data_IF_262252993562
#
_entry.id   IF_262252993562
#
_cell.length_a   1.000
_cell.length_b   1.000
_cell.length_c   1.000
_cell.angle_alpha   90.00
_cell.angle_beta   90.00
_cell.angle_gamma   90.00
#
_symmetry.space_group_name_H-M   'P 1'
#
loop_
_entity.id
_entity.type
_entity.pdbx_description
1 polymer ?
#
# COMPACT_ATOMS: atom_id res chain seq x y z
N UNK A 1 -14.82 8.76 1.89
CA UNK A 1 -14.96 10.01 2.06
C UNK A 1 -13.33 10.64 2.04
N UNK A 2 -12.30 11.27 1.14
CA UNK A 2 -11.17 11.40 1.17
C UNK A 2 -11.34 12.83 2.12
N UNK A 3 -10.70 12.07 3.14
CA UNK A 3 -10.46 13.43 4.72
C UNK A 3 -9.50 14.25 4.83
N UNK A 4 -8.11 13.50 4.09
CA UNK A 4 -6.92 13.97 3.93
C UNK A 4 -6.25 15.05 2.41
N UNK A 5 -5.47 15.94 3.26
CA UNK A 5 -4.84 16.74 1.84
C UNK A 5 -4.14 15.90 0.97
N UNK A 6 -3.82 16.13 0.15
CA UNK A 6 -2.88 15.35 -0.94
C UNK A 6 -1.63 15.84 -0.75
N UNK A 7 -1.61 16.80 -0.59
CA UNK A 7 0.05 17.33 -0.48
C UNK A 7 0.40 17.11 0.88
N UNK A 8 -0.27 16.71 2.12
CA UNK A 8 0.20 16.50 3.43
C UNK A 8 0.74 14.37 3.67
N UNK A 9 -0.35 13.59 2.32
CA UNK A 9 -0.09 12.33 2.08
C UNK A 9 1.09 12.47 1.56
N UNK A 10 1.62 12.87 0.56
CA UNK A 10 2.68 12.95 -0.39
C UNK A 10 4.22 13.40 0.35
N UNK A 11 3.82 14.71 1.63
CA UNK A 11 4.83 14.91 2.18
C UNK A 11 4.84 14.06 3.29
N UNK A 12 4.27 13.23 3.86
CA UNK A 12 4.37 12.02 5.09
C UNK A 12 4.64 10.89 4.60
N UNK A 13 4.01 10.43 3.17
CA UNK A 13 4.00 8.82 3.34
C UNK A 13 4.69 8.09 2.10
N UNK A 14 5.08 9.23 1.67
CA UNK A 14 5.70 8.31 -0.55
C UNK A 14 6.91 9.64 -0.15
N UNK A 15 8.20 8.58 -0.19
CA UNK A 15 9.45 8.51 -0.34
C UNK A 15 9.57 8.97 -1.77
N UNK A 16 9.85 10.03 -2.53
CA UNK A 16 10.12 10.62 -3.79
C UNK A 16 9.26 9.77 -4.46
N UNK A 17 8.74 10.93 -5.51
CA UNK A 17 7.65 10.75 -6.49
C UNK A 17 8.05 9.57 -7.69
N UNK A 18 7.41 8.27 -7.45
CA UNK A 18 7.46 7.79 -8.81
C UNK A 18 6.49 7.77 -9.18
N UNK A 19 6.38 8.79 -10.63
CA UNK A 19 5.33 9.29 -11.09
C UNK A 19 3.90 8.14 -11.60
N UNK A 20 4.44 7.08 -11.75
CA UNK A 20 3.58 5.70 -11.88
C UNK A 20 3.21 5.38 -10.87
N UNK A 21 3.39 5.56 -9.78
CA UNK A 21 2.28 4.40 -8.87
C UNK A 21 1.18 5.52 -8.34
N UNK A 22 0.17 4.80 -8.30
CA UNK A 22 -1.42 5.74 -8.23
C UNK A 22 -1.50 5.25 -6.68
N UNK A 23 -2.08 6.18 -5.87
CA UNK A 23 -1.99 6.33 -4.47
C UNK A 23 -3.77 6.83 -3.97
N UNK A 24 -4.41 5.73 -3.32
CA UNK A 24 -5.39 6.39 -2.81
C UNK A 24 -5.31 6.04 -1.51
N UNK A 25 -5.81 6.94 -0.31
CA UNK A 25 -6.19 7.08 0.88
C UNK A 25 -6.97 7.68 1.70
N UNK A 26 -7.19 7.27 3.14
CA UNK A 26 -8.20 8.54 3.93
C UNK A 26 -7.68 7.58 5.49
N UNK A 27 -8.92 8.08 5.88
CA UNK A 27 -9.34 7.77 7.21
C UNK A 27 -10.40 7.01 7.95
N UNK A 28 -9.81 6.16 8.57
CA UNK A 28 -11.11 5.43 9.03
C UNK A 28 -11.60 5.71 10.52
N UNK A 29 -12.65 5.24 10.64
CA UNK A 29 -12.71 5.54 12.33
C UNK A 29 -13.00 3.68 13.31
N UNK A 30 -12.63 3.82 14.32
CA UNK A 30 -12.35 2.44 15.31
C UNK A 30 -13.62 1.56 14.87
N UNK A 31 -13.40 0.35 14.14
CA UNK A 31 -13.94 -0.66 13.95
C UNK A 31 -14.48 -0.54 12.77
N UNK A 32 -14.49 0.16 11.91
CA UNK A 32 -14.53 0.20 10.12
C UNK A 32 -13.49 -0.62 9.62
N UNK A 33 -13.81 -1.13 8.13
CA UNK A 33 -13.44 -1.97 7.52
C UNK A 33 -13.22 -1.63 6.29
N UNK A 34 -12.07 -1.64 5.22
CA UNK A 34 -12.02 -1.78 4.04
C UNK A 34 -11.93 -2.44 3.25
N UNK A 35 -13.25 -2.54 2.40
CA UNK A 35 -13.23 -4.00 1.16
C UNK A 35 -12.57 -3.24 0.22
N UNK A 36 -11.76 -4.01 -0.63
CA UNK A 36 -11.45 -4.14 -1.69
C UNK A 36 -11.81 -4.82 -2.78
N UNK A 37 -12.53 -4.56 -4.46
CA UNK A 37 -13.27 -5.35 -4.90
C UNK A 37 -12.12 -4.65 -6.50
N UNK A 38 -11.39 -5.15 -6.97
CA UNK A 38 -10.59 -5.21 -7.80
C UNK A 38 -10.63 -6.28 -9.02
N UNK A 39 -10.31 -5.21 -10.14
CA UNK A 39 -10.48 -6.01 -11.21
C UNK A 39 -9.14 -6.88 -11.56
N UNK A 40 -9.13 -8.44 -12.20
CA UNK A 40 -8.32 -9.24 -12.64
C UNK A 40 -7.31 -8.66 -13.20
N UNK A 41 -7.39 -7.51 -14.74
CA UNK A 41 -6.52 -7.24 -15.22
C UNK A 41 -5.63 -6.42 -14.12
N UNK A 42 -6.25 -5.56 -13.01
CA UNK A 42 -5.29 -4.43 -12.35
C UNK A 42 -4.18 -5.86 -11.30
N UNK A 43 -4.70 -6.51 -10.96
CA UNK A 43 -3.93 -7.62 -9.97
C UNK A 43 -2.61 -8.36 -10.93
N UNK A 44 -2.98 -8.45 -12.46
CA UNK A 44 -1.99 -9.16 -12.90
C UNK A 44 -1.11 -8.19 -13.75
N UNK A 45 -1.02 -6.87 -13.78
CA UNK A 45 -0.40 -5.90 -14.17
C UNK A 45 -0.16 -5.18 -13.53
N UNK A 46 -0.38 -5.06 -11.94
CA UNK A 46 0.36 -4.29 -10.95
C UNK A 46 0.43 -4.91 -9.26
N UNK A 47 1.50 -4.47 -8.49
CA UNK A 47 1.00 -4.37 -7.24
C UNK A 47 0.89 -3.42 -6.78
N UNK A 48 -0.19 -4.12 -5.61
CA UNK A 48 -0.93 -3.56 -4.74
C UNK A 48 -0.48 -3.59 -3.56
N UNK A 49 -0.11 -2.38 -2.95
CA UNK A 49 -0.04 -2.66 -1.26
C UNK A 49 -0.69 -1.65 -0.29
N UNK A 50 -1.70 -2.00 0.42
CA UNK A 50 -2.27 -1.74 1.70
C UNK A 50 -1.37 -1.47 2.89
N UNK A 51 -1.61 0.00 3.65
CA UNK A 51 -0.70 0.24 4.62
C UNK A 51 -1.82 0.88 4.94
N UNK A 52 -1.93 0.57 7.05
CA UNK A 52 -2.44 1.16 7.92
C UNK A 52 -1.83 1.94 8.70
N UNK A 53 -1.97 2.97 9.34
CA UNK A 53 -1.30 3.93 10.13
C UNK A 53 -2.03 4.84 11.24
N UNK A 54 -1.57 5.10 12.43
CA UNK A 54 -2.13 5.69 13.93
C UNK A 54 -2.03 7.34 12.79
N UNK A 55 -3.21 7.84 14.00
CA UNK A 55 -3.06 9.10 13.83
C UNK A 55 -1.73 10.28 13.76
N UNK A 56 -1.02 9.70 14.51
CA UNK A 56 0.25 9.83 14.86
C UNK A 56 1.21 9.49 13.46
N UNK A 57 0.85 8.63 12.59
CA UNK A 57 1.32 8.23 11.20
C UNK A 57 2.61 7.12 11.61
N UNK A 58 2.14 6.14 12.99
CA UNK A 58 2.98 5.20 13.12
C UNK A 58 2.74 4.37 12.39
N UNK A 59 3.57 3.51 11.82
CA UNK A 59 2.99 2.19 11.11
C UNK A 59 2.22 1.01 11.86
N UNK A 60 0.90 0.96 11.48
CA UNK A 60 0.40 -0.52 12.33
C UNK A 60 0.31 -1.60 11.29
N UNK A 61 -0.13 -1.78 10.32
CA UNK A 61 -0.68 -2.53 9.70
C UNK A 61 0.26 -2.26 7.67
N UNK A 62 0.75 -4.05 7.16
CA UNK A 62 1.40 -3.88 5.96
C UNK A 62 1.31 -4.61 5.37
N UNK A 63 0.91 -4.89 3.92
CA UNK A 63 0.77 -6.22 3.24
C UNK A 63 0.32 -5.81 2.01
N UNK A 64 0.76 -6.67 0.88
CA UNK A 64 0.11 -7.22 -0.60
C UNK A 64 -1.51 -7.38 -0.56
N UNK A 65 -1.73 -6.96 -1.58
CA UNK A 65 -2.78 -7.27 -1.43
C UNK A 65 -2.77 -8.22 -3.32
N UNK A 66 -3.36 -9.28 -3.13
CA UNK A 66 -3.25 -10.25 -4.76
C UNK A 66 -4.47 -11.07 -4.87
N UNK A 67 -5.68 -10.69 -4.10
CA UNK A 67 -7.04 -11.17 -3.89
C UNK A 67 -7.82 -10.56 -4.56
N UNK A 68 -8.62 -10.54 -5.46
CA UNK A 68 -9.84 -9.61 -6.05
C UNK A 68 -10.98 -9.36 -5.14
N UNK A 69 -11.18 -9.87 -3.89
CA UNK A 69 -11.96 -9.62 -3.34
C UNK A 69 -11.39 -9.57 -1.94
N UNK A 70 -10.93 -8.71 -0.96
CA UNK A 70 -10.63 -8.47 0.34
C UNK A 70 -10.94 -7.18 1.71
N UNK A 71 -10.74 -7.68 2.69
CA UNK A 71 -11.69 -7.08 3.38
C UNK A 71 -9.99 -6.82 4.75
N UNK A 72 -10.32 -5.68 5.22
CA UNK A 72 -9.36 -5.71 6.06
C UNK A 72 -10.09 -6.15 7.49
N UNK A 73 -8.70 -5.85 8.37
CA UNK A 73 -9.29 -6.17 9.50
C UNK A 73 -9.99 -4.76 10.01
N UNK A 74 -10.46 -4.88 10.96
CA UNK A 74 -11.53 -4.16 11.71
C UNK A 74 -10.39 -2.96 12.48
N UNK A 75 -10.60 -1.71 11.56
CA UNK A 75 -9.71 -0.66 12.18
C UNK A 75 -9.54 -0.38 13.60
N UNK A 76 -8.53 -0.43 14.70
CA UNK A 76 -8.00 -0.58 15.83
C UNK A 76 -8.83 0.70 16.46
N UNK A 77 -8.95 1.42 15.92
CA UNK A 77 -8.82 3.25 16.35
C UNK A 77 -9.02 3.98 15.18
N UNK A 78 -9.08 5.57 15.77
CA UNK A 78 -8.76 6.29 13.94
C UNK A 78 -7.49 6.33 13.46
N UNK A 79 -7.76 5.89 12.33
CA UNK A 79 -6.36 5.09 11.74
C UNK A 79 -6.38 6.61 10.37
N UNK A 80 -5.07 6.21 9.52
CA UNK A 80 -4.98 6.71 7.62
C UNK A 80 -4.54 5.50 7.46
N UNK A 81 -5.06 5.24 5.97
CA UNK A 81 -4.44 4.29 5.48
C UNK A 81 -4.17 4.94 4.00
N UNK A 82 -3.05 4.16 3.47
CA UNK A 82 -2.35 4.43 2.02
C UNK A 82 -3.33 3.01 1.23
N UNK A 83 -3.30 2.80 -0.04
CA UNK A 83 -3.20 2.13 -0.89
C UNK A 83 -2.17 2.70 -2.07
N UNK A 84 -1.31 1.94 -2.29
CA UNK A 84 -0.05 1.95 -3.20
C UNK A 84 -0.08 1.35 -4.40
N UNK A 85 -0.09 1.37 -5.72
CA UNK A 85 -0.18 0.50 -6.69
C UNK A 85 0.86 1.08 -8.02
N UNK A 86 1.76 -0.09 -8.44
CA UNK A 86 2.64 0.43 -8.57
C UNK A 86 2.60 -0.49 -9.81
N UNK A 87 3.04 -0.11 -11.46
CA UNK A 87 2.99 -1.25 -12.54
C UNK A 87 4.35 -1.94 -12.43
N UNK A 88 3.70 -3.32 -12.47
CA UNK A 88 4.97 -4.61 -12.31
C UNK A 88 5.76 -3.94 -13.17
N UNK A 89 7.40 -4.03 -13.15
CA UNK A 89 8.20 -4.14 -13.92
C UNK A 89 7.78 -5.38 -15.39
N UNK A 90 8.25 -5.15 -16.34
CA UNK A 90 8.33 -6.15 -16.85
C UNK A 90 9.38 -6.67 -16.83
N UNK A 91 9.57 -7.86 -16.60
CA UNK A 91 10.63 -8.57 -16.14
C UNK A 91 11.08 -8.83 -17.17
N UNK A 92 12.74 -8.43 -17.74
CA UNK A 92 13.36 -8.48 -18.83
C UNK A 92 14.62 -9.26 -18.82
N UNK A 93 14.56 -9.60 -17.32
CA UNK A 93 16.18 -10.33 -16.97
C UNK A 93 16.41 -11.46 -15.96
N UNK A 94 16.52 -12.56 -16.05
CA UNK A 94 16.60 -13.36 -14.65
C UNK A 94 17.30 -12.96 -13.41
N UNK A 95 16.86 -13.06 -12.68
CA UNK A 95 17.34 -12.66 -11.21
C UNK A 95 18.38 -13.64 -10.48
N UNK A 96 20.09 -13.47 -10.60
CA UNK A 96 20.87 -14.08 -10.17
C UNK A 96 21.10 -13.76 -8.56
N UNK A 97 21.24 -15.27 -8.33
CA UNK A 97 21.08 -15.29 -6.78
C UNK A 97 22.79 -14.70 -6.19
N UNK A 98 23.84 -14.66 -6.86
CA UNK A 98 24.82 -14.16 -6.37
C UNK A 98 24.84 -12.50 -5.93
N UNK A 99 23.74 -11.94 -6.20
CA UNK A 99 23.43 -10.50 -5.98
C UNK A 99 23.33 -10.34 -4.76
N UNK A 100 22.49 -11.27 -3.77
CA UNK A 100 22.15 -10.87 -2.52
C UNK A 100 23.28 -11.72 -1.71
N UNK A 101 23.71 -11.24 -0.29
CA UNK A 101 24.74 -11.77 0.96
C UNK A 101 24.10 -10.72 2.03
N UNK A 102 23.58 -11.74 2.73
CA UNK A 102 22.92 -11.42 3.98
C UNK A 102 23.27 -12.63 5.24
N UNK A 103 24.03 -11.63 6.11
CA UNK A 103 24.69 -11.62 7.52
C UNK A 103 24.26 -10.89 8.44
N UNK A 104 24.02 -11.44 10.14
CA UNK A 104 23.23 -11.24 11.17
C UNK A 104 24.58 -11.07 11.69
N UNK A 105 24.87 -9.46 12.51
CA UNK A 105 25.60 -9.50 13.44
C UNK A 105 25.05 -9.47 14.92
#
# INVERSE_FOLDING_TARGET
KQWLPQKFVEKVFLPVPNPETKFYFGALKAGEILQFKLDSLLLNNYDIYFSLYSRECFALEWYPITEQEKSTSPSPGKCLYVVRIHQKFPQQEAFISDWVSITVV
#
